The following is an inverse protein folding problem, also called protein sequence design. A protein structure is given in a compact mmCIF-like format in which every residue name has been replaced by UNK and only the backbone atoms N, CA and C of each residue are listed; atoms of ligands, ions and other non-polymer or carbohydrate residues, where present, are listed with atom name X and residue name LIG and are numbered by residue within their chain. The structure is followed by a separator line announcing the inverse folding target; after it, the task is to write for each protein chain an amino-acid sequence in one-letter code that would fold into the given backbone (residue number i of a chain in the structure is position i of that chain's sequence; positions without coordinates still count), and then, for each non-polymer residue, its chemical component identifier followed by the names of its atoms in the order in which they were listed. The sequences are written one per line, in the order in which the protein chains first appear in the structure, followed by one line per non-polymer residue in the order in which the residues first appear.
data_IF_795659708214
#
_entry.id   IF_795659708214
#
_cell.length_a   1.000
_cell.length_b   1.000
_cell.length_c   1.000
_cell.angle_alpha   90.00
_cell.angle_beta   90.00
_cell.angle_gamma   90.00
#
_symmetry.space_group_name_H-M   'P 1'
#
loop_
_entity.id
_entity.type
_entity.pdbx_description
1 polymer ?
#
# COMPACT_ATOMS: atom_id res chain seq x y z
N UNK A 1 24.59 -25.31 7.87
CA UNK A 1 23.10 -25.51 8.39
C UNK A 1 22.03 -23.83 7.95
N UNK A 2 21.24 -24.27 7.74
CA UNK A 2 20.02 -23.52 7.22
C UNK A 2 19.59 -23.11 8.79
N UNK A 3 19.60 -21.50 9.32
CA UNK A 3 19.39 -21.41 10.38
C UNK A 3 17.88 -21.33 10.65
N UNK A 4 17.55 -21.87 11.34
CA UNK A 4 15.85 -21.66 12.15
C UNK A 4 15.11 -20.73 12.19
N UNK A 5 14.11 -20.38 11.15
CA UNK A 5 13.76 -18.44 11.42
C UNK A 5 12.50 -18.32 12.46
N UNK A 6 13.57 -18.31 13.63
CA UNK A 6 12.64 -18.65 15.01
C UNK A 6 13.01 -16.59 15.62
N UNK A 7 11.82 -15.88 15.99
CA UNK A 7 12.02 -14.71 16.41
C UNK A 7 12.49 -14.56 17.80
N UNK A 8 12.64 -13.96 18.53
CA UNK A 8 12.70 -13.12 19.78
C UNK A 8 12.25 -13.53 20.53
N UNK A 9 10.69 -12.96 20.06
CA UNK A 9 9.58 -12.40 20.84
C UNK A 9 8.08 -13.22 19.72
N UNK A 10 7.60 -13.52 20.87
CA UNK A 10 6.24 -14.59 20.44
C UNK A 10 5.06 -14.62 21.00
N UNK A 11 3.87 -14.29 20.44
CA UNK A 11 2.82 -14.39 21.04
C UNK A 11 2.48 -15.83 21.67
N UNK A 12 2.04 -16.16 22.96
CA UNK A 12 1.83 -17.35 23.51
C UNK A 12 1.48 -18.48 22.88
N UNK A 13 0.99 -18.28 21.80
CA UNK A 13 0.44 -19.74 21.03
C UNK A 13 0.84 -19.87 19.91
N UNK A 14 1.68 -18.72 19.18
CA UNK A 14 2.64 -18.92 18.10
C UNK A 14 4.16 -19.72 18.35
N UNK A 15 4.09 -21.02 18.35
CA UNK A 15 5.25 -21.12 18.61
C UNK A 15 6.09 -22.14 17.12
N UNK A 16 5.29 -21.96 16.01
CA UNK A 16 5.80 -22.00 15.09
C UNK A 16 7.17 -21.63 14.40
N UNK A 17 8.01 -22.10 13.63
CA UNK A 17 9.20 -21.59 12.86
C UNK A 17 8.23 -20.68 11.65
N UNK A 18 8.91 -19.27 10.80
CA UNK A 18 8.70 -18.66 10.50
C UNK A 18 8.92 -19.77 8.72
N UNK A 19 7.68 -19.07 7.92
CA UNK A 19 7.69 -19.68 6.81
C UNK A 19 8.22 -18.77 6.06
N UNK A 20 9.48 -19.11 4.93
CA UNK A 20 9.76 -17.99 3.53
C UNK A 20 8.77 -17.97 2.58
N UNK A 21 7.83 -17.03 2.41
CA UNK A 21 6.77 -16.95 0.93
C UNK A 21 7.03 -15.88 0.36
N UNK A 22 7.21 -15.88 -1.03
CA UNK A 22 7.22 -14.61 -1.70
C UNK A 22 5.62 -13.97 -1.72
N UNK A 23 5.67 -12.84 -1.75
CA UNK A 23 4.64 -11.95 -1.51
C UNK A 23 3.47 -11.95 -2.96
N UNK A 24 4.02 -12.72 -3.74
CA UNK A 24 3.24 -12.85 -5.04
C UNK A 24 2.21 -13.99 -4.91
N UNK A 25 2.95 -14.63 -4.24
CA UNK A 25 2.22 -15.93 -3.98
C UNK A 25 0.92 -15.59 -3.08
N UNK A 26 0.72 -14.92 -2.25
CA UNK A 26 -0.37 -14.92 -1.19
C UNK A 26 -1.15 -13.54 -1.58
N UNK A 27 -0.39 -12.84 -2.56
CA UNK A 27 -0.83 -11.16 -2.68
C UNK A 27 -1.24 -10.84 -4.30
N UNK A 28 -2.15 -10.05 -4.47
CA UNK A 28 -2.22 -8.82 -5.99
C UNK A 28 -1.77 -7.70 -5.76
N UNK A 29 -0.90 -7.44 -6.92
CA UNK A 29 0.03 -6.17 -6.92
C UNK A 29 -0.53 -5.56 -7.36
N UNK A 30 -0.73 -4.73 -7.70
CA UNK A 30 -1.46 -3.57 -8.34
C UNK A 30 -0.54 -1.81 -8.73
N UNK A 31 -0.32 -1.51 -9.64
CA UNK A 31 -0.60 0.08 -9.78
C UNK A 31 -1.91 0.92 -9.83
N UNK A 32 -1.71 1.95 -9.23
CA UNK A 32 -2.64 3.07 -9.77
C UNK A 32 -2.63 3.61 -11.13
N UNK A 33 -3.86 4.47 -11.16
CA UNK A 33 -3.87 5.05 -12.48
C UNK A 33 -2.95 6.30 -12.82
N UNK A 34 -2.60 7.01 -13.92
CA UNK A 34 -2.60 8.62 -13.90
C UNK A 34 -3.20 9.34 -12.92
N UNK A 35 -3.08 9.70 -12.81
CA UNK A 35 -3.78 11.14 -11.63
C UNK A 35 -2.87 12.19 -11.82
N UNK A 36 -3.17 13.67 -12.82
CA UNK A 36 -2.55 14.66 -13.37
C UNK A 36 -2.98 15.69 -11.73
N UNK A 37 -1.85 16.78 -11.76
CA UNK A 37 -2.40 17.90 -10.73
C UNK A 37 -3.71 18.74 -11.13
N UNK A 38 -3.75 18.90 -12.47
CA UNK A 38 -4.87 19.69 -12.90
C UNK A 38 -6.47 18.48 -12.41
N UNK A 39 -6.02 17.45 -12.66
CA UNK A 39 -7.31 16.47 -12.46
C UNK A 39 -7.76 16.87 -10.96
N UNK A 40 -6.84 16.64 -10.06
CA UNK A 40 -7.05 17.14 -8.87
C UNK A 40 -8.10 18.07 -8.06
N UNK A 41 -7.53 19.15 -9.33
CA UNK A 41 -7.56 20.78 -9.03
C UNK A 41 -9.01 21.14 -9.28
N UNK A 42 -9.33 20.10 -10.53
CA UNK A 42 -10.61 20.27 -11.23
C UNK A 42 -11.81 19.43 -10.61
N UNK A 43 -10.99 18.63 -9.81
CA UNK A 43 -12.10 17.36 -9.18
C UNK A 43 -12.44 17.34 -7.46
N UNK A 44 -12.04 18.31 -7.02
CA UNK A 44 -11.74 18.42 -5.77
C UNK A 44 -13.22 17.71 -4.97
N UNK A 45 -12.35 17.02 -3.25
CA UNK A 45 -13.18 16.37 -2.90
C UNK A 45 -12.93 16.05 -2.13
N UNK A 46 -13.31 15.19 -1.07
CA UNK A 46 -13.18 14.31 0.76
C UNK A 46 -12.42 13.35 0.05
N UNK A 47 -11.61 12.30 -1.16
CA UNK A 47 -11.11 11.15 -0.96
C UNK A 47 -9.94 11.31 -1.47
N UNK A 48 -8.98 11.22 -0.66
CA UNK A 48 -7.77 11.05 -0.57
C UNK A 48 -7.19 10.30 -2.13
N UNK A 49 -6.25 11.19 -2.90
CA UNK A 49 -4.78 10.46 -3.85
C UNK A 49 -3.89 10.27 -3.11
N UNK A 50 -3.39 8.92 -2.99
CA UNK A 50 -1.91 8.57 -2.85
C UNK A 50 -1.01 8.43 -3.91
N UNK A 51 0.20 8.95 -3.92
CA UNK A 51 1.59 8.65 -4.42
C UNK A 51 2.24 7.97 -4.10
N UNK A 52 3.90 8.23 -4.59
CA UNK A 52 5.08 8.31 -4.39
C UNK A 52 5.58 8.60 -3.23
N UNK A 53 4.84 9.71 -2.96
CA UNK A 53 5.00 10.63 -1.45
C UNK A 53 5.37 9.77 -0.49
N UNK A 54 6.02 10.18 0.27
CA UNK A 54 6.46 9.45 1.93
C UNK A 54 6.22 10.54 3.10
N UNK A 55 6.26 11.94 2.76
CA UNK A 55 5.28 12.80 3.71
C UNK A 55 3.95 13.01 3.45
N UNK A 56 3.43 13.48 4.70
CA UNK A 56 1.73 13.63 4.48
C UNK A 56 1.37 12.16 4.51
N UNK A 57 1.79 11.41 5.05
CA UNK A 57 1.15 9.88 4.96
C UNK A 57 1.02 9.66 3.96
N UNK A 58 1.94 9.74 2.37
CA UNK A 58 2.14 9.64 0.84
C UNK A 58 0.69 10.43 0.28
N UNK A 59 0.19 11.37 1.33
CA UNK A 59 -1.44 12.19 0.24
C UNK A 59 -0.96 13.21 -0.15
N UNK A 60 -1.20 13.29 -2.30
CA UNK A 60 -1.26 14.06 -2.92
C UNK A 60 -1.71 15.32 -3.27
N UNK A 61 -2.88 15.00 -2.60
CA UNK A 61 -4.46 15.35 -2.65
C UNK A 61 -6.05 14.70 -2.29
N UNK A 62 -6.55 15.72 -2.74
CA UNK A 62 -8.51 15.09 -2.36
C UNK A 62 -9.05 15.23 -3.68
N UNK A 63 -9.72 14.11 -4.25
CA UNK A 63 -11.05 14.27 -5.32
C UNK A 63 -12.12 13.92 -4.89
N UNK A 64 -13.21 13.98 -5.49
CA UNK A 64 -15.00 13.77 -5.41
C UNK A 64 -14.76 12.35 -5.87
N UNK A 65 -14.64 11.51 -6.14
CA UNK A 65 -14.74 9.91 -6.74
C UNK A 65 -13.22 8.86 -6.12
N UNK A 66 -13.39 8.00 -5.62
CA UNK A 66 -12.62 7.60 -5.40
C UNK A 66 -12.48 5.59 -6.29
N UNK A 67 -11.07 5.08 -6.15
CA UNK A 67 -11.57 3.83 -7.18
C UNK A 67 -11.02 2.74 -5.84
N UNK A 68 -10.69 2.82 -4.96
CA UNK A 68 -10.62 2.16 -3.90
C UNK A 68 -11.68 1.91 -2.60
N UNK A 69 -12.15 1.40 -2.01
CA UNK A 69 -12.71 1.21 -0.85
C UNK A 69 -13.25 0.13 0.05
N UNK A 70 -11.96 -0.07 1.35
CA UNK A 70 -11.81 -1.36 1.95
C UNK A 70 -10.09 -0.78 3.20
N UNK A 71 -9.44 -1.86 2.98
CA UNK A 71 -8.28 -2.14 3.59
C UNK A 71 -7.54 -2.55 2.80
N UNK A 72 -6.47 -1.63 2.83
CA UNK A 72 -5.17 -2.61 2.46
C UNK A 72 -3.88 -1.95 2.50
N UNK A 73 -3.14 -2.41 2.16
CA UNK A 73 -1.65 -1.84 2.30
C UNK A 73 -1.19 -1.37 0.66
N UNK A 74 -0.49 -0.43 0.87
CA UNK A 74 -0.05 0.53 -0.42
C UNK A 74 1.32 0.56 -0.08
N UNK A 75 2.08 1.16 -1.25
CA UNK A 75 3.65 0.87 -1.10
C UNK A 75 3.74 2.42 -2.31
N UNK A 76 5.32 2.71 -1.70
CA UNK A 76 6.06 3.46 -3.02
C UNK A 76 6.27 3.12 -3.98
N UNK A 77 6.43 2.93 -5.67
CA UNK A 77 7.20 2.14 -6.52
C UNK A 77 8.40 2.66 -7.07
N UNK A 78 8.45 4.14 -6.35
CA UNK A 78 9.47 5.19 -6.85
C UNK A 78 10.18 6.26 -6.19
N UNK A 79 11.37 6.58 -6.54
CA UNK A 79 11.71 7.93 -5.79
C UNK A 79 12.71 7.01 -4.44
N UNK A 80 13.55 8.30 -4.04
CA UNK A 80 14.51 7.78 -3.15
C UNK A 80 13.99 7.07 -1.80
N UNK A 81 12.77 6.82 -1.51
CA UNK A 81 12.07 5.96 -0.49
C UNK A 81 11.33 5.00 -1.45
N UNK A 82 11.66 4.44 -2.47
CA UNK A 82 10.91 3.20 -2.94
C UNK A 82 10.80 2.39 -1.96
N UNK A 83 9.13 1.76 -2.11
CA UNK A 83 9.15 0.74 -0.75
C UNK A 83 8.91 0.98 0.39
N UNK A 84 8.44 2.37 0.44
CA UNK A 84 7.86 2.68 1.79
C UNK A 84 6.23 2.39 1.56
N UNK A 85 5.76 1.66 2.72
CA UNK A 85 4.13 0.89 3.35
C UNK A 85 3.43 1.82 3.57
N UNK A 86 2.40 2.07 3.44
CA UNK A 86 1.33 2.54 4.29
C UNK A 86 0.01 1.61 4.48
N UNK A 87 -0.23 1.41 5.55
CA UNK A 87 -1.98 1.22 5.91
C UNK A 87 -2.94 1.82 4.91
N UNK A 88 -4.04 1.42 4.96
CA UNK A 88 -5.04 2.00 4.18
C UNK A 88 -6.41 1.48 4.62
N UNK A 89 -7.20 2.27 5.11
CA UNK A 89 -8.48 1.59 5.76
C UNK A 89 -9.71 3.32 4.74
N UNK A 90 -10.41 2.08 4.52
CA UNK A 90 -11.39 3.57 3.47
C UNK A 90 -11.73 4.02 1.90
N UNK A 91 -11.84 5.20 1.95
CA UNK A 91 -12.02 5.14 0.24
C UNK A 91 -11.20 5.87 -0.14
N UNK A 92 -10.79 5.77 -1.18
CA UNK A 92 -9.38 6.32 -1.76
C UNK A 92 -8.65 5.97 -3.29
N UNK A 93 -8.15 6.43 -3.81
CA UNK A 93 -7.49 6.56 -4.78
C UNK A 93 -5.71 6.70 -4.71
N UNK A 94 -5.49 5.79 -5.55
CA UNK A 94 -3.76 5.82 -5.78
C UNK A 94 -3.56 6.13 -7.38
N UNK A 95 -2.39 6.96 -7.34
CA UNK A 95 -1.16 6.89 -8.60
C UNK A 95 -1.25 6.07 -9.35
N UNK A 96 -0.26 5.89 -11.07
CA UNK A 96 0.26 5.16 -11.12
C UNK A 96 1.90 4.55 -10.45
N UNK A 97 2.55 5.90 -9.69
CA UNK A 97 3.36 5.90 -9.05
C UNK A 97 3.05 5.48 -7.61
N UNK A 98 1.74 4.91 -7.38
CA UNK A 98 1.42 4.23 -5.85
C UNK A 98 1.15 2.90 -6.52
N UNK A 99 1.52 1.44 -5.60
CA UNK A 99 1.01 0.13 -5.58
C UNK A 99 0.19 -0.07 -4.53
N UNK A 100 -0.88 -0.76 -4.35
CA UNK A 100 -2.11 -1.74 -3.78
C UNK A 100 -1.60 -2.96 -3.88
N UNK A 101 -1.69 -3.87 -2.35
CA UNK A 101 -1.31 -5.14 -2.05
C UNK A 101 -3.11 -5.47 -1.72
N UNK A 102 -3.72 -6.25 -2.62
CA UNK A 102 -4.51 -7.02 -2.38
C UNK A 102 -4.38 -8.44 -1.99
N UNK A 103 -4.97 -9.04 -0.91
CA UNK A 103 -4.99 -10.53 -0.54
C UNK A 103 -5.89 -11.28 -2.01
N UNK A 104 -5.49 -12.66 -2.21
CA UNK A 104 -5.35 -13.45 -2.72
C UNK A 104 -6.60 -13.92 -2.09
N UNK A 105 -7.81 -14.42 -1.88
CA UNK A 105 -9.05 -14.87 -1.32
C UNK A 105 -9.29 -16.00 -1.96
#
# INVERSE_FOLDING_TARGET
MKKALKPEIRFKDFTDDWIEGKVGDLFYLKRGKVILQNFIENNRGKFPVYSSQTENNGELGKINTYDFNGEFITWTTDGAHAGTIFYRNGKFSITDRCGIVEIKI
#
